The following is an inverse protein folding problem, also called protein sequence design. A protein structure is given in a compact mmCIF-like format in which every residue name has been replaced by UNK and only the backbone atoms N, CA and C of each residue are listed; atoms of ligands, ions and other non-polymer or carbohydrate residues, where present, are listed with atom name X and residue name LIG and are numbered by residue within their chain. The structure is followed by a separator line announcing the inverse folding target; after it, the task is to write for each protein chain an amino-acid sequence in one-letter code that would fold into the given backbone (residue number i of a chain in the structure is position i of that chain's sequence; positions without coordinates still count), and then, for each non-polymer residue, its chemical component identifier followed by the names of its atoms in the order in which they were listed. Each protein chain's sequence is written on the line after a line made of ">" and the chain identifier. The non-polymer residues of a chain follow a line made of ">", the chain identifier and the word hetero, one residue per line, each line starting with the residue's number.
data_IF_903474128872
#
_entry.id   IF_903474128872
#
_cell.length_a   1.000
_cell.length_b   1.000
_cell.length_c   1.000
_cell.angle_alpha   90.00
_cell.angle_beta   90.00
_cell.angle_gamma   90.00
#
_symmetry.space_group_name_H-M   'P 1'
#
loop_
_entity.id
_entity.type
_entity.pdbx_description
1 polymer ?
#
# COMPACT_ATOMS: atom_id res chain seq x y z
N UNK A 1 0.51 -25.49 -20.49
CA UNK A 1 1.82 -26.50 -20.48
C UNK A 1 1.89 -27.75 -19.88
N UNK A 2 2.46 -28.87 -20.08
CA UNK A 2 2.42 -30.17 -19.04
C UNK A 2 3.59 -30.35 -18.46
N UNK A 3 4.96 -30.01 -19.28
CA UNK A 3 6.07 -30.22 -19.03
C UNK A 3 7.16 -29.65 -19.34
N UNK A 4 8.11 -28.66 -19.38
CA UNK A 4 9.96 -29.42 -20.18
C UNK A 4 10.50 -30.38 -20.26
N UNK A 5 10.99 -30.21 -21.77
CA UNK A 5 11.27 -31.32 -21.83
C UNK A 5 13.08 -30.82 -22.05
N UNK A 6 14.28 -31.37 -22.76
CA UNK A 6 15.22 -31.35 -23.03
C UNK A 6 14.99 -30.17 -24.43
N UNK A 7 14.48 -30.70 -24.91
CA UNK A 7 14.93 -29.84 -26.11
C UNK A 7 13.37 -28.61 -26.62
N UNK A 8 13.03 -28.43 -25.67
CA UNK A 8 12.04 -27.69 -25.52
C UNK A 8 10.33 -27.34 -24.37
N UNK A 9 8.88 -28.02 -25.11
CA UNK A 9 8.38 -27.88 -23.99
C UNK A 9 6.87 -28.92 -24.59
N UNK A 10 6.37 -29.88 -24.23
CA UNK A 10 5.30 -30.52 -23.88
C UNK A 10 4.09 -29.87 -23.71
N UNK A 11 2.64 -29.30 -24.55
CA UNK A 11 1.58 -29.25 -24.34
C UNK A 11 0.50 -30.59 -23.79
N UNK A 12 -0.05 -29.95 -23.28
CA UNK A 12 -0.60 -30.80 -22.13
C UNK A 12 -1.84 -31.44 -23.49
N UNK A 13 -1.93 -31.25 -24.72
CA UNK A 13 -2.15 -31.65 -26.05
C UNK A 13 -1.56 -32.92 -26.79
N UNK A 14 -0.42 -33.37 -26.34
CA UNK A 14 0.71 -34.36 -26.59
C UNK A 14 1.13 -34.09 -27.20
N UNK A 15 0.93 -32.55 -28.05
CA UNK A 15 2.52 -31.75 -29.32
C UNK A 15 3.90 -31.52 -28.27
N UNK A 16 4.71 -31.49 -29.17
CA UNK A 16 6.28 -30.81 -28.87
C UNK A 16 5.90 -29.36 -29.29
N UNK A 17 6.76 -28.46 -28.59
CA UNK A 17 7.21 -26.81 -29.34
C UNK A 17 8.77 -27.36 -28.97
N UNK A 18 9.53 -27.15 -30.22
CA UNK A 18 10.94 -27.22 -29.59
C UNK A 18 11.31 -25.93 -29.52
N UNK A 19 12.41 -25.47 -28.56
CA UNK A 19 12.99 -23.87 -28.33
C UNK A 19 14.64 -23.78 -28.09
N UNK A 20 15.12 -23.38 -28.24
CA UNK A 20 16.47 -22.98 -28.09
C UNK A 20 16.82 -22.24 -26.30
N UNK A 21 15.75 -21.47 -26.30
CA UNK A 21 15.73 -20.26 -25.74
C UNK A 21 13.59 -20.29 -24.94
N UNK A 22 14.06 -20.08 -23.82
CA UNK A 22 12.37 -20.08 -23.14
C UNK A 22 12.47 -18.99 -22.24
N UNK A 23 11.61 -17.80 -22.20
CA UNK A 23 11.63 -16.40 -21.25
C UNK A 23 10.30 -16.56 -20.91
N UNK A 24 10.20 -17.00 -19.44
CA UNK A 24 8.79 -17.02 -18.58
C UNK A 24 8.31 -16.39 -18.48
N UNK A 25 8.83 -14.25 -18.60
CA UNK A 25 7.65 -13.75 -18.05
C UNK A 25 6.46 -13.74 -17.43
N UNK A 26 6.90 -14.52 -16.16
CA UNK A 26 5.66 -15.37 -14.97
C UNK A 26 4.84 -14.07 -14.67
N UNK A 27 5.24 -12.85 -14.40
CA UNK A 27 4.96 -11.80 -14.25
C UNK A 27 5.24 -11.37 -12.58
N UNK A 28 4.43 -10.96 -11.57
CA UNK A 28 4.61 -10.61 -10.39
C UNK A 28 4.32 -11.35 -9.51
N UNK A 29 4.50 -11.03 -7.73
CA UNK A 29 3.89 -11.52 -6.92
C UNK A 29 3.33 -10.64 -5.89
N UNK A 30 1.92 -10.02 -5.91
CA UNK A 30 2.01 -8.92 -5.11
C UNK A 30 2.52 -9.03 -3.98
N UNK A 31 3.17 -7.86 -3.26
CA UNK A 31 3.43 -7.81 -2.04
C UNK A 31 2.77 -6.61 -1.17
N UNK A 32 1.77 -6.33 -0.43
CA UNK A 32 1.21 -5.30 0.04
C UNK A 32 2.28 -4.93 1.17
N UNK A 33 2.17 -3.48 1.68
CA UNK A 33 3.46 -2.61 2.21
C UNK A 33 4.70 -3.45 2.08
N UNK A 34 4.94 -4.13 1.04
CA UNK A 34 6.91 -4.81 0.86
C UNK A 34 7.03 -5.88 1.59
N UNK A 35 5.66 -6.87 1.91
CA UNK A 35 5.50 -7.61 3.22
C UNK A 35 5.76 -6.93 4.36
N UNK A 36 5.44 -5.89 4.39
CA UNK A 36 5.55 -6.15 6.19
C UNK A 36 4.50 -6.18 7.10
N UNK A 37 4.77 -6.25 8.40
CA UNK A 37 3.33 -6.77 9.32
C UNK A 37 3.22 -5.21 10.20
N UNK A 38 2.12 -5.03 10.02
CA UNK A 38 1.67 -4.13 10.65
C UNK A 38 0.62 -4.07 11.88
N UNK A 39 0.90 -3.88 12.95
CA UNK A 39 -0.22 -3.77 14.46
C UNK A 39 0.08 -2.37 14.87
N UNK A 40 -1.48 -2.22 15.83
CA UNK A 40 -1.85 -0.65 16.39
C UNK A 40 -2.05 -1.20 17.28
N UNK A 41 -1.92 -1.25 18.47
CA UNK A 41 -1.71 -1.78 19.97
C UNK A 41 -1.72 -3.35 20.09
N UNK A 42 -0.87 -3.88 19.18
CA UNK A 42 -0.61 -4.89 19.20
C UNK A 42 -1.39 -5.86 18.61
N UNK A 43 -2.32 -5.43 17.80
CA UNK A 43 -3.54 -5.85 16.84
C UNK A 43 -3.10 -5.68 15.62
N UNK A 44 -3.06 -6.92 14.79
CA UNK A 44 -2.58 -6.80 13.37
C UNK A 44 -3.49 -6.16 12.76
N UNK A 45 -3.08 -5.62 11.33
CA UNK A 45 -3.85 -4.87 10.82
C UNK A 45 -3.37 -5.10 9.30
N UNK A 46 -4.39 -6.08 8.73
CA UNK A 46 -4.00 -6.48 7.40
C UNK A 46 -4.76 -5.64 6.67
N UNK A 47 -3.98 -4.97 5.49
CA UNK A 47 -4.01 -4.17 4.35
C UNK A 47 -4.92 -4.56 3.85
N UNK A 48 -5.97 -5.64 3.59
CA UNK A 48 -6.81 -6.73 3.07
C UNK A 48 -8.36 -6.39 3.62
N UNK A 49 -7.97 -5.98 4.48
CA UNK A 49 -9.60 -5.31 5.81
C UNK A 49 -9.51 -3.88 5.49
N UNK A 50 -8.53 -2.89 5.24
CA UNK A 50 -8.55 -2.01 5.36
C UNK A 50 -8.72 -0.85 4.06
N UNK A 51 -9.12 0.38 4.09
CA UNK A 51 -9.18 0.92 2.99
C UNK A 51 -8.15 2.52 2.79
N UNK A 52 -8.10 2.96 1.74
CA UNK A 52 -6.87 4.27 1.24
C UNK A 52 -7.64 5.32 1.71
N UNK A 53 -7.39 6.34 2.76
CA UNK A 53 -7.57 8.07 2.39
C UNK A 53 -7.21 8.60 1.59
N UNK A 54 -7.79 9.31 0.53
CA UNK A 54 -6.90 9.69 -0.93
C UNK A 54 -5.96 9.22 -1.09
N UNK A 55 -5.54 7.67 -1.33
CA UNK A 55 -5.30 6.71 -1.58
C UNK A 55 -3.77 6.69 -1.38
N UNK A 56 -3.16 7.67 0.27
CA UNK A 56 -2.25 7.30 0.55
C UNK A 56 -2.02 7.38 2.17
N UNK A 57 -3.13 7.54 2.74
CA UNK A 57 -3.15 7.23 4.05
C UNK A 57 -3.69 5.71 4.33
N UNK A 58 -3.32 5.21 5.45
CA UNK A 58 -4.02 3.54 5.99
C UNK A 58 -4.99 3.87 6.79
N UNK A 59 -6.57 3.41 6.34
CA UNK A 59 -7.79 3.61 7.14
C UNK A 59 -6.93 2.87 8.50
N UNK A 60 -7.48 3.37 9.72
CA UNK A 60 -7.42 3.08 11.15
C UNK A 60 -5.99 2.67 11.72
N UNK A 61 -5.05 3.56 10.77
CA UNK A 61 -3.63 3.33 11.12
C UNK A 61 -2.92 4.41 11.45
N UNK A 62 -2.24 4.71 12.44
CA UNK A 62 -2.02 6.28 12.55
C UNK A 62 -0.18 6.68 11.68
N UNK A 63 -0.20 7.49 11.33
CA UNK A 63 1.33 7.71 10.85
C UNK A 63 1.94 6.90 9.70
N UNK A 64 0.53 5.98 8.67
CA UNK A 64 1.42 5.10 8.29
C UNK A 64 0.70 5.93 6.50
N UNK A 65 1.88 6.00 5.35
CA UNK A 65 1.57 6.70 4.53
C UNK A 65 1.44 5.42 3.24
N UNK A 66 0.97 4.77 2.67
CA UNK A 66 1.26 3.93 1.71
C UNK A 66 0.37 4.47 -0.02
N UNK A 67 1.80 4.55 -0.66
CA UNK A 67 1.36 5.22 -2.26
C UNK A 67 0.80 4.32 -3.30
N UNK A 68 -0.13 4.15 -3.63
CA UNK A 68 -0.54 3.60 -5.06
C UNK A 68 -0.28 4.53 -6.31
N UNK A 69 0.33 4.11 -6.89
CA UNK A 69 0.14 4.81 -8.12
C UNK A 69 -0.70 4.87 -9.53
N UNK A 70 -0.98 5.16 -10.63
CA UNK A 70 -2.05 4.94 -11.48
C UNK A 70 -1.82 3.59 -11.84
N UNK A 71 -2.75 3.06 -12.47
CA UNK A 71 -2.91 2.01 -13.11
C UNK A 71 -3.08 2.21 -14.95
N UNK A 72 -3.60 3.50 -14.88
CA UNK A 72 -4.24 4.24 -16.48
C UNK A 72 -3.00 4.96 -17.14
N UNK A 73 -1.73 5.50 -16.36
CA UNK A 73 -1.38 6.36 -16.45
C UNK A 73 0.10 6.38 -15.59
N UNK A 74 1.29 7.30 -15.76
CA UNK A 74 2.23 7.00 -15.00
C UNK A 74 2.26 6.64 -14.01
N UNK A 75 2.85 5.63 -12.89
CA UNK A 75 2.92 5.54 -11.55
C UNK A 75 3.18 6.69 -10.97
N UNK A 76 4.75 7.52 -11.47
CA UNK A 76 5.57 8.73 -10.50
C UNK A 76 4.51 9.68 -10.72
N UNK A 77 3.33 9.74 -11.47
CA UNK A 77 2.70 11.16 -11.52
C UNK A 77 2.19 11.41 -10.40
N UNK A 78 1.40 9.80 -9.84
CA UNK A 78 0.33 10.04 -8.85
C UNK A 78 1.37 9.99 -7.08
N UNK A 79 2.50 9.31 -7.48
CA UNK A 79 3.46 9.31 -6.71
C UNK A 79 3.95 11.08 -6.17
N UNK A 80 4.15 11.99 -6.86
CA UNK A 80 4.49 12.98 -7.07
C UNK A 80 3.53 13.81 -5.85
N UNK A 81 1.95 13.53 -6.42
CA UNK A 81 1.00 14.42 -6.00
C UNK A 81 1.00 13.83 -4.34
N UNK A 82 0.95 12.55 -3.60
CA UNK A 82 0.95 12.13 -2.48
C UNK A 82 2.04 12.15 -1.85
N UNK A 83 2.93 12.59 -2.26
CA UNK A 83 4.21 13.08 -1.96
C UNK A 83 4.08 14.58 -1.37
N UNK A 84 3.40 15.37 -2.51
CA UNK A 84 3.32 17.20 -1.79
C UNK A 84 1.79 16.87 -0.66
N UNK A 85 0.80 15.93 -0.67
CA UNK A 85 0.47 15.62 0.11
C UNK A 85 1.02 15.84 1.40
N UNK A 86 1.95 14.66 1.62
CA UNK A 86 1.98 14.61 3.07
C UNK A 86 3.20 15.27 3.42
N UNK A 87 3.58 15.85 2.09
CA UNK A 87 4.56 17.11 2.97
C UNK A 87 3.85 18.77 3.84
N UNK A 88 2.38 18.67 2.90
CA UNK A 88 1.12 19.78 3.25
C UNK A 88 0.99 18.72 4.51
N UNK A 89 0.85 17.80 4.84
CA UNK A 89 0.23 17.34 6.00
C UNK A 89 0.88 17.73 7.19
N UNK A 90 2.71 16.89 7.40
CA UNK A 90 3.31 17.01 7.88
C UNK A 90 3.44 18.47 8.32
N UNK A 91 3.63 19.09 7.93
CA UNK A 91 3.85 21.09 7.63
C UNK A 91 2.44 21.39 8.67
N UNK A 92 1.25 20.82 8.18
CA UNK A 92 0.02 21.14 9.20
C UNK A 92 0.37 20.39 10.31
N UNK A 93 0.46 19.17 10.90
CA UNK A 93 0.67 18.72 12.14
C UNK A 93 1.99 19.61 12.96
N UNK A 94 2.89 20.05 12.25
CA UNK A 94 4.01 20.62 12.83
C UNK A 94 3.52 22.23 13.69
N UNK A 95 2.48 22.99 12.41
CA UNK A 95 1.91 23.78 13.00
C UNK A 95 1.04 24.47 13.94
N UNK A 96 0.04 22.61 14.14
CA UNK A 96 -0.87 22.77 15.30
C UNK A 96 -0.39 21.95 16.38
N UNK A 97 0.99 21.59 16.36
CA UNK A 97 1.57 20.72 17.66
C UNK A 97 0.74 19.42 17.72
N UNK A 98 0.32 18.50 16.29
CA UNK A 98 0.19 17.23 16.56
C UNK A 98 0.46 16.29 16.61
N UNK A 99 0.89 15.30 16.48
CA UNK A 99 1.93 14.08 16.98
C UNK A 99 1.23 12.90 15.90
N UNK A 100 0.18 12.69 15.72
CA UNK A 100 -0.31 11.55 15.42
C UNK A 100 -1.90 12.01 14.23
N UNK A 101 -1.55 11.46 12.98
CA UNK A 101 -2.74 11.63 12.43
C UNK A 101 -3.42 10.41 12.23
N UNK A 102 -4.85 10.01 11.98
CA UNK A 102 -4.97 8.65 11.77
C UNK A 102 -6.53 8.75 10.83
N UNK A 103 -6.44 8.33 9.92
CA UNK A 103 -7.85 8.50 9.39
C UNK A 103 -8.64 7.58 9.43
N UNK A 104 -10.25 8.03 9.53
CA UNK A 104 -11.32 7.21 10.28
C UNK A 104 -12.30 6.88 8.83
N UNK A 105 -12.79 6.04 8.45
CA UNK A 105 -13.78 5.70 7.84
C UNK A 105 -15.26 5.72 7.88
N UNK A 106 -16.37 6.40 7.55
CA UNK A 106 -17.59 5.93 8.48
C UNK A 106 -18.01 4.60 8.29
N UNK A 107 -19.36 4.34 8.51
CA UNK A 107 -19.80 2.60 8.54
C UNK A 107 -20.43 2.57 6.92
N UNK A 108 -20.05 1.76 6.89
CA UNK A 108 -20.53 1.05 5.54
C UNK A 108 -20.01 1.51 3.93
N UNK A 109 -19.10 2.20 4.63
CA UNK A 109 -18.07 3.05 2.90
C UNK A 109 -17.45 1.64 2.12
N UNK A 110 -17.37 0.39 2.53
CA UNK A 110 -16.32 -0.13 2.20
C UNK A 110 -16.69 -0.91 1.37
N UNK A 111 -16.46 -1.41 -0.21
CA UNK A 111 -16.42 -2.10 -0.98
C UNK A 111 -15.64 -3.50 -1.22
N UNK A 112 -16.07 -4.86 -1.64
CA UNK A 112 -15.25 -5.40 -1.57
C UNK A 112 -13.99 -5.22 -3.28
N UNK A 113 -14.09 -3.97 -3.56
CA UNK A 113 -13.28 -3.53 -4.79
C UNK A 113 -11.88 -3.46 -3.95
N UNK A 114 -10.49 -3.70 -4.49
CA UNK A 114 -9.57 -3.50 -4.33
C UNK A 114 -9.25 -2.26 -4.89
N UNK A 115 -7.60 -1.52 -4.29
CA UNK A 115 -7.23 -0.48 -5.44
C UNK A 115 -6.77 -0.45 -6.56
N UNK A 116 -6.87 -2.08 -7.16
CA UNK A 116 -6.41 -2.08 -8.23
C UNK A 116 -7.36 -3.12 -9.40
N UNK A 117 -7.95 -3.17 -9.03
CA UNK A 117 -9.82 -3.73 -9.54
C UNK A 117 -9.20 -3.19 -11.05
N UNK A 118 -8.88 -2.76 -11.31
CA UNK A 118 -8.82 -1.75 -12.51
C UNK A 118 -8.36 -2.59 -14.12
N UNK A 119 -7.32 -3.32 -13.18
CA UNK A 119 -6.52 -4.30 -14.45
C UNK A 119 -6.79 -5.83 -13.43
N UNK A 120 -6.89 -6.39 -15.06
CA UNK A 120 -6.92 -7.63 -15.59
C UNK A 120 -6.08 -8.88 -14.81
N UNK A 121 -4.76 -8.01 -15.03
CA UNK A 121 -3.97 -9.38 -14.94
C UNK A 121 -3.82 -10.13 -14.01
N UNK A 122 -3.48 -11.16 -14.54
CA UNK A 122 -3.34 -12.67 -13.69
C UNK A 122 -2.74 -12.19 -12.11
N UNK A 123 -1.59 -11.74 -12.12
CA UNK A 123 -0.77 -11.33 -11.02
C UNK A 123 -1.95 -10.53 -9.98
N UNK A 124 -2.48 -9.61 -10.57
CA UNK A 124 -3.77 -8.84 -9.53
C UNK A 124 -4.72 -10.08 -9.10
N UNK A 125 -5.24 -10.52 -10.13
CA UNK A 125 -6.08 -11.98 -9.98
C UNK A 125 -5.70 -12.50 -8.58
N UNK A 126 -4.38 -13.10 -8.31
CA UNK A 126 -3.89 -13.98 -7.53
C UNK A 126 -3.29 -12.92 -6.28
N UNK A 127 -3.11 -11.65 -6.23
CA UNK A 127 -2.87 -10.70 -5.39
C UNK A 127 -4.51 -10.41 -4.45
N UNK A 128 -5.31 -10.43 -5.33
CA UNK A 128 -6.52 -9.66 -4.45
C UNK A 128 -6.67 -9.70 -3.46
N UNK A 129 -6.71 -10.73 -2.67
CA UNK A 129 -6.96 -10.90 -0.99
C UNK A 129 -5.52 -10.04 -0.41
N UNK A 130 -4.47 -9.48 -0.91
CA UNK A 130 -3.72 -8.82 0.04
C UNK A 130 -3.63 -7.68 -0.17
N UNK A 131 -4.30 -6.84 -1.18
CA UNK A 131 -4.43 -5.39 -1.74
C UNK A 131 -5.66 -5.25 -0.57
N UNK A 132 -5.62 -3.33 -0.33
CA UNK A 132 -6.26 -2.99 -0.04
C UNK A 132 -7.33 -2.77 -0.63
N UNK A 133 -8.92 -2.55 0.56
CA UNK A 133 -10.05 -2.12 -0.33
C UNK A 133 -10.18 -0.44 -0.42
N UNK A 134 -11.44 -0.35 -1.58
CA UNK A 134 -11.70 0.56 -1.73
C UNK A 134 -12.84 1.20 -0.92
N UNK A 135 -12.87 2.30 -0.85
CA UNK A 135 -14.87 3.16 -0.78
C UNK A 135 -15.45 3.36 -2.11
N UNK A 136 -16.99 3.51 -1.59
CA UNK A 136 -18.08 4.06 -2.29
C UNK A 136 -17.58 5.32 -2.75
N UNK A 137 -17.05 6.10 -2.06
CA UNK A 137 -16.88 7.79 -2.47
C UNK A 137 -15.62 8.48 -2.34
N UNK A 138 -15.41 9.35 -2.37
CA UNK A 138 -14.10 10.60 -2.01
C UNK A 138 -14.09 10.34 -0.53
N UNK A 139 -13.10 10.54 0.38
CA UNK A 139 -12.01 10.41 0.00
C UNK A 139 -11.35 8.80 -0.17
N UNK A 140 -12.22 8.04 0.01
CA UNK A 140 -12.33 6.52 0.13
C UNK A 140 -11.88 5.37 -0.90
N UNK A 141 -12.24 6.37 -2.22
CA UNK A 141 -12.24 5.69 -3.44
C UNK A 141 -10.99 5.93 -4.56
N UNK A 142 -10.22 5.26 -4.96
CA UNK A 142 -9.32 5.15 -6.14
C UNK A 142 -9.91 5.61 -7.50
N UNK A 143 -9.68 6.74 -7.88
CA UNK A 143 -9.94 7.84 -8.64
C UNK A 143 -9.19 7.84 -9.90
N UNK A 144 -8.27 7.18 -10.43
CA UNK A 144 -7.08 6.77 -11.24
C UNK A 144 -7.37 8.06 -12.16
N UNK A 145 -7.64 9.47 -11.68
CA UNK A 145 -7.81 10.56 -12.31
C UNK A 145 -6.87 11.49 -11.68
N UNK A 146 -5.94 12.32 -12.71
CA UNK A 146 -4.79 13.04 -12.48
C UNK A 146 -5.47 14.71 -12.36
N UNK A 147 -6.67 15.26 -12.99
CA UNK A 147 -7.04 16.57 -12.40
C UNK A 147 -7.58 16.57 -11.13
N UNK A 148 -8.31 15.18 -10.80
CA UNK A 148 -9.52 15.03 -9.92
C UNK A 148 -8.42 14.49 -8.46
N UNK A 149 -7.42 13.88 -8.67
CA UNK A 149 -6.52 14.09 -7.78
C UNK A 149 -5.38 15.25 -7.52
N UNK A 150 -4.99 15.63 -8.51
CA UNK A 150 -4.53 17.10 -8.55
C UNK A 150 -5.23 18.46 -7.48
N UNK A 151 -6.62 18.57 -7.41
CA UNK A 151 -7.32 18.78 -7.12
C UNK A 151 -7.46 18.54 -5.50
N UNK A 152 -7.78 17.14 -4.94
CA UNK A 152 -7.65 16.97 -3.83
C UNK A 152 -6.39 16.49 -2.99
N UNK A 153 -5.48 16.39 -3.79
CA UNK A 153 -4.00 16.24 -2.82
C UNK A 153 -3.19 17.55 -3.11
N UNK A 154 -2.90 18.39 -3.66
CA UNK A 154 -2.73 19.85 -3.12
C UNK A 154 -3.69 20.89 -3.45
N UNK A 155 -5.00 21.28 -3.58
CA UNK A 155 -5.46 22.31 -3.23
C UNK A 155 -6.59 22.02 -1.86
N UNK A 156 -7.25 20.97 -1.61
CA UNK A 156 -8.09 20.86 -0.30
C UNK A 156 -7.55 21.01 0.70
N UNK A 157 -7.99 21.35 1.73
CA UNK A 157 -7.33 21.21 2.92
C UNK A 157 -6.92 20.54 3.72
N UNK A 158 -5.76 20.14 4.74
CA UNK A 158 -5.78 19.52 5.67
C UNK A 158 -6.90 18.73 6.49
N UNK A 159 -7.20 19.83 6.96
CA UNK A 159 -8.50 19.75 7.93
C UNK A 159 -9.50 19.41 7.53
N UNK A 160 -10.30 17.65 7.83
CA UNK A 160 -10.83 17.18 7.48
C UNK A 160 -12.17 15.76 8.35
N UNK A 161 -12.98 16.08 8.29
CA UNK A 161 -13.84 15.30 8.89
C UNK A 161 -12.94 13.72 9.75
N UNK A 162 -12.93 13.13 8.42
CA UNK A 162 -12.07 11.75 8.49
C UNK A 162 -10.79 11.63 8.94
N UNK A 163 -9.87 12.73 9.07
CA UNK A 163 -8.83 12.89 9.80
C UNK A 163 -9.31 13.04 11.38
N UNK A 164 -8.77 12.27 12.05
CA UNK A 164 -8.36 12.46 13.72
C UNK A 164 -7.06 12.88 14.28
N UNK A 165 -6.49 14.15 15.10
CA UNK A 165 -5.31 14.17 15.33
C UNK A 165 -5.36 14.77 16.44
N UNK A 166 -3.54 13.66 16.98
CA UNK A 166 -3.87 13.46 18.27
C UNK A 166 -2.26 14.05 18.98
N UNK A 167 -2.34 14.69 19.82
CA UNK A 167 -0.64 15.09 20.72
C UNK A 167 -0.77 14.30 21.24
N UNK A 168 0.96 13.25 21.33
CA UNK A 168 1.29 12.35 22.14
C UNK A 168 1.20 13.10 23.74
N UNK A 169 0.97 12.30 24.26
CA UNK A 169 0.98 12.90 26.32
C UNK A 169 2.51 12.81 26.40
N UNK A 170 3.02 13.87 26.96
CA UNK A 170 4.85 13.96 26.89
C UNK A 170 4.90 12.88 28.00
N UNK A 171 5.44 11.72 27.41
CA UNK A 171 6.05 10.51 28.74
C UNK A 171 7.32 11.09 29.15
N UNK A 172 6.95 11.49 30.64
CA UNK A 172 7.99 12.02 31.09
C UNK A 172 8.88 10.75 30.79
N UNK A 173 10.40 10.55 30.41
CA UNK A 173 11.17 9.57 30.59
C UNK A 173 11.65 9.47 31.96
N UNK A 174 11.83 8.80 32.80
CA UNK A 174 12.79 8.70 33.54
C UNK A 174 14.07 8.27 33.21
N UNK A 175 14.71 8.26 33.27
CA UNK A 175 16.26 7.93 32.28
C UNK A 175 16.87 6.49 33.28
N UNK A 176 16.15 5.99 32.84
CA UNK A 176 16.60 4.60 33.07
C UNK A 176 18.09 4.23 31.95
N UNK A 177 19.15 4.50 33.31
CA UNK A 177 20.57 4.54 31.98
C UNK A 177 20.93 3.19 31.34
N UNK A 178 21.17 3.62 30.21
CA UNK A 178 21.61 2.09 29.63
C UNK A 178 22.93 1.14 30.09
N UNK A 179 22.96 -0.33 29.47
CA UNK A 179 23.69 -0.61 28.80
C UNK A 179 23.57 -0.63 27.46
N UNK A 180 24.72 -0.98 26.70
CA UNK A 180 23.89 -1.29 25.70
C UNK A 180 24.70 -2.60 24.92
N UNK A 181 23.14 -3.01 24.34
CA UNK A 181 23.11 -4.52 23.67
C UNK A 181 22.81 -4.18 22.28
N UNK A 182 23.70 -5.07 21.17
CA UNK A 182 23.72 -4.99 19.76
C UNK A 182 22.03 -5.09 19.31
N UNK A 183 22.05 -4.23 18.37
CA UNK A 183 21.02 -4.39 17.12
C UNK A 183 20.92 -5.58 15.90
N UNK A 184 20.76 -6.93 16.41
CA UNK A 184 21.08 -7.37 15.46
C UNK A 184 19.63 -7.54 14.75
N UNK A 185 19.76 -7.28 12.99
CA UNK A 185 19.32 -7.51 11.63
C UNK A 185 19.13 -8.67 11.72
N UNK A 186 18.17 -9.59 12.10
CA UNK A 186 18.34 -11.11 11.49
C UNK A 186 17.95 -10.48 9.56
N UNK A 187 19.27 -11.04 9.00
CA UNK A 187 19.37 -10.97 7.41
C UNK A 187 17.89 -11.72 6.63
N UNK A 188 17.60 -11.43 5.50
CA UNK A 188 16.51 -12.04 4.69
C UNK A 188 16.95 -13.24 4.06
N UNK A 189 16.33 -14.09 4.44
CA UNK A 189 16.43 -15.60 4.06
C UNK A 189 16.31 -15.26 2.18
N UNK A 190 17.42 -15.00 1.33
CA UNK A 190 17.51 -14.87 0.13
C UNK A 190 17.20 -16.24 -0.44
N UNK A 191 15.99 -17.27 -0.85
CA UNK A 191 15.13 -18.15 -1.32
C UNK A 191 13.94 -17.88 -1.66
N UNK A 192 13.49 -17.32 -2.82
CA UNK A 192 12.63 -17.57 -3.29
C UNK A 192 13.15 -17.18 -4.89
N UNK A 193 13.07 -18.22 -5.53
CA UNK A 193 13.85 -18.55 -7.19
C UNK A 193 11.90 -18.32 -7.56
#
# INVERSE_FOLDING_TARGET
>A
IETFTETGIRLKSGKSLEADIIITATGLQLQSLGGMEVQVDGQPRHPSSLMTYKSVLMQDVPNLANLFGYTNASWTLKVDLAANYICRLLNHMDRHGYDVVTPFAPAGEMLEETVMDSLQSGYVQRGRSTLPRQGRTPPWRVLHNFAADREMLTRHPIDDPALRFVRAATTTTVARGRPAGDLVATGMDETAV
#
